data_IF_953853486775
#
_entry.id   IF_953853486775
#
_cell.length_a   1.000
_cell.length_b   1.000
_cell.length_c   1.000
_cell.angle_alpha   90.00
_cell.angle_beta   90.00
_cell.angle_gamma   90.00
#
_symmetry.space_group_name_H-M   'P 1'
#
loop_
_entity.id
_entity.type
_entity.pdbx_description
1 polymer ?
#
# COMPACT_ATOMS: atom_id res chain seq x y z
N UNK A 1 15.99 -15.26 -21.24
CA UNK A 1 15.80 -14.74 -19.71
C UNK A 1 13.73 -14.63 -19.66
N UNK A 2 13.28 -15.01 -18.68
CA UNK A 2 12.05 -14.24 -18.47
C UNK A 2 11.98 -12.61 -17.90
N UNK A 3 11.47 -11.97 -18.35
CA UNK A 3 11.61 -10.20 -17.57
C UNK A 3 11.64 -10.29 -16.59
N UNK A 4 12.61 -9.30 -15.42
CA UNK A 4 12.11 -9.16 -13.96
C UNK A 4 11.28 -8.86 -13.75
N UNK A 5 10.37 -8.50 -12.90
CA UNK A 5 8.89 -8.08 -12.22
C UNK A 5 9.40 -6.38 -12.09
N UNK A 6 10.32 -6.00 -11.51
CA UNK A 6 10.97 -4.18 -12.08
C UNK A 6 10.78 -4.10 -13.24
N UNK A 7 10.86 -4.64 -13.98
CA UNK A 7 11.24 -4.02 -15.47
C UNK A 7 9.53 -4.38 -16.04
N UNK A 8 9.03 -5.21 -15.98
CA UNK A 8 7.25 -5.49 -16.39
C UNK A 8 6.93 -4.30 -15.66
N UNK A 9 6.87 -4.09 -14.62
CA UNK A 9 6.07 -2.57 -13.99
C UNK A 9 6.34 -1.68 -14.16
N UNK A 10 7.78 -0.87 -14.88
CA UNK A 10 8.70 -0.01 -15.15
C UNK A 10 7.98 0.16 -15.97
N UNK A 11 7.74 -0.55 -17.30
CA UNK A 11 7.85 -0.75 -18.36
C UNK A 11 6.10 -0.64 -18.46
N UNK A 12 5.11 -1.11 -17.96
CA UNK A 12 4.25 -0.56 -17.66
C UNK A 12 3.47 0.99 -17.09
N UNK A 13 4.07 0.66 -15.89
CA UNK A 13 3.40 2.31 -15.23
C UNK A 13 4.45 3.44 -15.69
N UNK A 14 5.87 3.26 -15.57
CA UNK A 14 6.26 4.62 -15.76
C UNK A 14 6.79 5.35 -17.21
N UNK A 15 6.96 4.16 -18.25
CA UNK A 15 7.07 5.11 -18.94
C UNK A 15 5.82 5.50 -20.13
N UNK A 16 4.48 5.20 -20.07
CA UNK A 16 3.93 5.79 -20.68
C UNK A 16 3.19 6.94 -19.59
N UNK A 17 3.71 6.80 -18.47
CA UNK A 17 3.10 7.92 -17.57
C UNK A 17 4.08 9.23 -17.59
N UNK A 18 4.83 9.42 -18.26
CA UNK A 18 5.58 10.42 -18.24
C UNK A 18 4.52 11.50 -19.22
N UNK A 19 4.75 13.09 -18.93
CA UNK A 19 3.84 13.62 -19.51
C UNK A 19 3.94 14.03 -21.44
N UNK A 20 4.87 13.97 -22.06
CA UNK A 20 5.16 13.92 -22.89
C UNK A 20 5.06 12.96 -23.90
N UNK A 21 4.80 11.73 -23.33
CA UNK A 21 4.39 10.27 -23.86
C UNK A 21 2.52 10.79 -24.16
N UNK A 22 1.94 11.33 -22.86
CA UNK A 22 0.58 11.53 -22.90
C UNK A 22 0.00 12.93 -23.93
N UNK A 23 0.70 13.95 -23.49
CA UNK A 23 0.39 14.80 -24.61
C UNK A 23 1.92 15.99 -25.01
N UNK A 24 1.98 16.08 -26.13
CA UNK A 24 3.30 16.89 -26.34
C UNK A 24 3.25 18.34 -26.54
N UNK A 25 4.44 19.36 -26.01
CA UNK A 25 3.90 20.44 -26.03
C UNK A 25 3.28 21.27 -26.81
N UNK A 26 3.78 20.87 -27.80
CA UNK A 26 2.35 21.11 -29.17
C UNK A 26 0.73 21.13 -29.02
N UNK A 27 0.40 19.97 -28.61
CA UNK A 27 -0.88 19.59 -28.63
C UNK A 27 -1.25 20.08 -27.52
N UNK A 28 -0.83 20.52 -26.34
CA UNK A 28 -0.54 20.96 -25.18
C UNK A 28 -1.33 22.43 -25.41
N UNK A 29 -0.11 22.93 -26.73
CA UNK A 29 -0.38 24.81 -26.55
C UNK A 29 -1.97 24.76 -27.59
N UNK A 30 -1.78 23.96 -28.15
CA UNK A 30 -3.40 23.79 -29.24
C UNK A 30 -5.11 23.85 -28.24
N UNK A 31 -4.43 23.45 -27.24
CA UNK A 31 -5.81 23.71 -26.28
C UNK A 31 -6.32 25.03 -25.73
N UNK A 32 -5.00 25.97 -26.23
CA UNK A 32 -5.76 27.44 -25.47
C UNK A 32 -6.28 28.12 -26.82
N UNK A 33 -6.74 28.50 -26.54
CA UNK A 33 -6.92 30.07 -28.08
C UNK A 33 -5.87 30.80 -28.92
N UNK A 34 -6.10 30.24 -30.18
CA UNK A 34 -4.89 30.93 -30.64
C UNK A 34 -4.22 32.81 -30.20
N UNK A 35 -4.96 33.17 -29.98
CA UNK A 35 -4.46 34.85 -29.25
C UNK A 35 -3.45 34.27 -28.34
N UNK A 36 -3.79 33.25 -27.37
CA UNK A 36 -3.33 32.98 -26.36
C UNK A 36 -2.11 31.82 -26.82
N UNK A 37 -1.55 31.36 -27.77
CA UNK A 37 -0.99 30.17 -28.09
C UNK A 37 0.41 30.60 -28.18
N UNK A 38 1.17 31.83 -28.25
CA UNK A 38 2.56 32.42 -28.50
C UNK A 38 2.79 32.81 -27.01
N UNK A 39 1.86 32.75 -25.95
CA UNK A 39 2.40 33.12 -24.83
C UNK A 39 3.40 32.47 -23.82
N UNK A 40 4.42 32.95 -23.09
CA UNK A 40 5.27 31.97 -22.84
C UNK A 40 5.13 31.36 -21.50
N UNK A 41 3.45 31.74 -20.91
CA UNK A 41 2.93 31.23 -19.83
C UNK A 41 2.47 29.79 -20.08
N UNK A 42 2.25 29.81 -21.52
CA UNK A 42 1.50 28.20 -21.42
C UNK A 42 2.74 26.85 -21.35
N UNK A 43 3.83 27.84 -21.79
CA UNK A 43 5.68 26.52 -21.53
C UNK A 43 5.69 26.96 -20.33
N UNK A 44 5.83 27.48 -19.39
CA UNK A 44 5.88 27.11 -18.05
C UNK A 44 4.93 26.53 -17.00
N UNK A 45 3.99 26.69 -17.59
CA UNK A 45 2.35 25.91 -17.29
C UNK A 45 2.62 24.11 -17.19
N UNK A 46 3.10 24.37 -18.70
CA UNK A 46 3.55 22.77 -18.98
C UNK A 46 4.93 22.23 -18.52
N UNK A 47 5.51 22.70 -17.90
CA UNK A 47 6.56 22.52 -17.06
C UNK A 47 6.54 22.33 -15.83
N UNK A 48 5.67 23.38 -15.31
CA UNK A 48 4.67 23.07 -13.81
C UNK A 48 4.22 21.38 -13.85
N UNK A 49 3.47 21.44 -14.64
CA UNK A 49 2.71 19.80 -15.00
C UNK A 49 3.56 18.74 -14.99
N UNK A 50 4.62 18.89 -16.03
CA UNK A 50 5.50 18.23 -16.31
C UNK A 50 6.54 17.80 -15.04
N UNK A 51 6.47 18.59 -13.76
CA UNK A 51 7.15 18.51 -12.93
C UNK A 51 6.43 17.71 -11.59
N UNK A 52 5.00 18.05 -11.43
CA UNK A 52 3.96 17.80 -10.85
C UNK A 52 4.02 16.29 -11.15
N UNK A 53 3.74 16.07 -12.42
CA UNK A 53 3.95 14.93 -13.17
C UNK A 53 4.89 13.88 -12.36
N UNK A 54 6.11 14.34 -12.93
CA UNK A 54 7.47 13.72 -12.24
C UNK A 54 7.60 13.13 -11.04
N UNK A 55 7.40 14.03 -10.12
CA UNK A 55 7.02 13.64 -8.65
C UNK A 55 6.24 12.53 -8.30
N UNK A 56 5.12 12.26 -8.80
CA UNK A 56 3.95 11.04 -8.98
C UNK A 56 4.93 9.91 -9.51
N UNK A 57 5.20 10.51 -10.57
CA UNK A 57 6.21 9.00 -11.30
C UNK A 57 7.24 8.59 -10.55
N UNK A 58 8.14 9.30 -10.26
CA UNK A 58 9.07 8.97 -9.07
C UNK A 58 8.78 8.18 -7.46
N UNK A 59 7.41 8.88 -7.31
CA UNK A 59 6.98 8.18 -5.92
C UNK A 59 7.05 6.50 -6.20
N UNK A 60 5.94 6.50 -7.49
CA UNK A 60 5.49 5.40 -8.00
C UNK A 60 6.59 4.05 -8.35
N UNK A 61 7.64 4.73 -9.14
CA UNK A 61 9.24 3.94 -9.27
C UNK A 61 9.81 3.27 -8.09
N UNK A 62 9.81 4.42 -6.48
CA UNK A 62 10.25 4.25 -5.73
C UNK A 62 9.26 2.72 -4.92
N UNK A 63 7.67 2.84 -4.93
CA UNK A 63 7.06 1.91 -4.51
C UNK A 63 7.48 0.31 -5.29
N UNK A 64 7.91 0.63 -6.23
CA UNK A 64 7.90 -0.42 -7.20
C UNK A 64 8.97 -1.59 -7.13
N UNK A 65 10.28 -0.76 -6.76
CA UNK A 65 11.54 -1.31 -5.83
C UNK A 65 11.37 -1.77 -4.44
N UNK A 66 10.30 -1.32 -3.94
CA UNK A 66 9.89 -1.74 -2.18
C UNK A 66 8.76 -3.09 -2.62
N UNK A 67 7.91 -3.14 -3.15
CA UNK A 67 7.26 -4.38 -4.18
C UNK A 67 7.97 -5.21 -4.62
N UNK A 68 9.21 -5.35 -5.46
CA UNK A 68 10.09 -5.77 -6.01
C UNK A 68 10.69 -6.75 -5.24
N UNK A 69 11.42 -5.84 -3.99
CA UNK A 69 11.96 -6.68 -2.36
C UNK A 69 11.11 -7.45 -1.70
N UNK A 70 9.50 -6.67 -1.38
CA UNK A 70 8.58 -7.49 -0.92
C UNK A 70 8.11 -9.23 -1.65
N UNK A 71 7.82 -8.83 -3.26
CA UNK A 71 7.71 -10.10 -3.90
C UNK A 71 9.10 -11.50 -4.31
N UNK A 72 9.99 -10.92 -3.79
CA UNK A 72 11.09 -11.74 -3.50
C UNK A 72 11.06 -12.60 -2.08
N UNK A 73 10.60 -11.80 -0.90
CA UNK A 73 10.41 -12.41 0.18
C UNK A 73 9.75 -13.62 0.34
N UNK A 74 8.21 -12.94 -0.55
CA UNK A 74 7.13 -13.63 -0.62
C UNK A 74 7.67 -15.30 -1.23
N UNK A 75 8.24 -14.91 -2.32
CA UNK A 75 8.82 -16.42 -3.30
C UNK A 75 9.72 -17.08 -2.06
N UNK A 76 10.54 -16.56 -1.42
CA UNK A 76 11.45 -17.59 -0.50
C UNK A 76 10.63 -18.25 0.17
N UNK A 77 9.43 -17.37 1.17
CA UNK A 77 8.76 -18.02 2.42
C UNK A 77 7.73 -19.09 1.39
N UNK A 78 7.36 -19.09 0.11
CA UNK A 78 6.42 -19.40 -1.11
C UNK A 78 7.47 -21.26 -1.04
N UNK A 79 8.59 -20.69 -1.78
CA UNK A 79 10.04 -22.12 -1.74
C UNK A 79 10.17 -23.01 -0.49
N UNK A 80 9.77 -22.02 0.68
CA UNK A 80 10.28 -22.57 1.97
C UNK A 80 8.92 -23.97 2.05
N UNK A 81 7.65 -23.08 2.34
CA UNK A 81 6.26 -23.89 2.51
C UNK A 81 6.76 -25.04 1.12
N UNK A 82 6.79 -25.17 0.27
CA UNK A 82 6.96 -25.66 -1.19
C UNK A 82 7.95 -27.26 -0.60
N UNK A 83 8.81 -27.19 -0.13
CA UNK A 83 10.13 -28.30 0.18
C UNK A 83 9.82 -27.91 1.16
N UNK A 84 8.79 -27.75 2.35
CA UNK A 84 8.28 -28.63 3.68
C UNK A 84 7.53 -29.87 3.37
N UNK A 85 6.45 -29.08 2.26
CA UNK A 85 5.77 -30.21 1.66
C UNK A 85 6.25 -31.14 0.67
N UNK A 86 7.34 -31.08 0.02
CA UNK A 86 8.40 -31.44 -0.87
C UNK A 86 8.97 -32.18 0.11
N UNK A 87 9.23 -32.13 1.18
CA UNK A 87 10.44 -32.80 2.07
C UNK A 87 9.23 -34.39 2.36
N UNK A 88 10.01 -35.05 1.94
CA UNK A 88 9.99 -36.46 1.81
C UNK A 88 8.86 -36.55 3.34
N UNK A 89 7.54 -36.72 4.07
CA UNK A 89 6.69 -37.10 4.75
C UNK A 89 7.96 -38.19 5.43
N UNK A 90 8.09 -38.10 6.56
CA UNK A 90 9.16 -38.68 7.41
C UNK A 90 8.55 -40.36 7.10
N UNK A 91 9.07 -41.29 6.54
CA UNK A 91 8.76 -42.33 6.83
C UNK A 91 7.11 -42.83 6.30
N UNK A 92 6.13 -42.31 5.37
CA UNK A 92 5.19 -42.72 5.35
C UNK A 92 4.63 -44.07 5.19
N UNK A 93 5.76 -44.96 4.70
CA UNK A 93 5.78 -46.21 4.80
C UNK A 93 6.26 -46.83 5.75
N UNK A 94 6.40 -46.43 7.18
CA UNK A 94 6.87 -46.26 8.37
C UNK A 94 5.17 -46.49 8.65
N UNK A 95 4.93 -45.29 8.96
CA UNK A 95 3.37 -44.95 9.42
C UNK A 95 2.43 -45.81 8.35
N UNK A 96 2.15 -45.93 7.28
CA UNK A 96 1.30 -46.71 7.06
C UNK A 96 1.70 -48.18 7.24
N UNK A 97 2.96 -48.71 7.23
CA UNK A 97 3.56 -50.32 7.74
C UNK A 97 2.76 -49.92 9.39
N UNK A 98 2.66 -48.99 10.09
CA UNK A 98 2.45 -49.11 11.44
C UNK A 98 0.81 -49.07 11.64
N UNK A 99 0.35 -48.41 10.76
CA UNK A 99 -1.25 -48.65 10.57
C UNK A 99 -1.76 -50.01 10.09
N UNK A 100 -0.84 -50.54 9.18
CA UNK A 100 -1.30 -51.86 8.83
C UNK A 100 -1.20 -53.13 9.57
N UNK A 101 0.36 -53.34 10.39
CA UNK A 101 0.89 -54.04 11.07
C UNK A 101 0.60 -53.84 12.37
N UNK A 102 0.11 -53.04 13.16
CA UNK A 102 0.18 -52.59 14.24
C UNK A 102 0.72 -53.85 15.53
N UNK A 103 1.85 -52.86 15.89
CA UNK A 103 3.26 -53.65 17.35
C UNK A 103 3.90 -54.48 17.09
N UNK A 104 4.45 -55.24 15.81
CA UNK A 104 5.50 -55.66 15.56
C UNK A 104 6.86 -55.01 15.08
N UNK A 105 6.86 -53.88 14.76
CA UNK A 105 7.99 -53.41 14.71
C UNK A 105 8.66 -52.65 15.94
N UNK A 106 10.03 -52.81 16.39
CA UNK A 106 10.37 -52.24 17.81
C UNK A 106 10.76 -50.78 17.79
N UNK A 107 10.19 -50.08 17.25
CA UNK A 107 10.82 -48.52 17.25
C UNK A 107 9.77 -48.18 18.36
N UNK A 108 10.40 -47.01 19.67
CA UNK A 108 10.30 -46.54 20.69
C UNK A 108 9.42 -45.47 20.11
N UNK A 109 7.80 -44.92 20.77
CA UNK A 109 7.31 -43.86 20.41
C UNK A 109 8.04 -42.88 21.47
N UNK A 110 8.53 -41.14 20.87
CA UNK A 110 8.43 -40.82 22.41
C UNK A 110 7.14 -40.69 23.05
N UNK A 111 7.36 -41.44 24.01
CA UNK A 111 6.00 -41.39 24.70
C UNK A 111 5.73 -40.19 25.59
N UNK A 112 5.17 -39.12 25.00
CA UNK A 112 4.68 -37.60 25.38
C UNK A 112 3.83 -38.19 26.74
N UNK A 113 4.33 -37.50 27.62
CA UNK A 113 3.52 -37.54 29.13
C UNK A 113 3.16 -36.05 29.34
N UNK A 114 2.10 -35.92 30.44
CA UNK A 114 1.43 -34.92 30.83
C UNK A 114 2.34 -33.77 31.43
N UNK A 115 3.29 -34.33 31.54
CA UNK A 115 4.21 -33.51 32.01
C UNK A 115 5.48 -32.99 30.18
N UNK A 116 5.12 -33.16 29.34
CA UNK A 116 5.99 -32.74 28.14
C UNK A 116 4.76 -32.12 27.20
N UNK A 117 3.19 -32.03 27.72
CA UNK A 117 2.43 -32.08 26.73
C UNK A 117 1.34 -30.10 27.49
N UNK A 118 1.32 -30.19 28.86
CA UNK A 118 1.05 -29.08 29.66
C UNK A 118 1.94 -27.74 29.26
N UNK A 119 3.33 -27.76 29.34
CA UNK A 119 3.97 -26.57 29.09
C UNK A 119 3.56 -26.27 27.64
N UNK A 120 3.72 -27.02 26.93
CA UNK A 120 3.23 -26.58 25.68
C UNK A 120 1.77 -25.96 25.19
N UNK A 121 1.02 -26.99 26.14
CA UNK A 121 -0.33 -25.87 25.93
C UNK A 121 -0.66 -24.88 27.12
N UNK A 122 0.06 -24.47 27.84
CA UNK A 122 0.09 -23.67 28.72
C UNK A 122 0.87 -22.24 27.69
N UNK A 123 2.08 -22.41 27.13
CA UNK A 123 2.90 -21.91 26.10
C UNK A 123 1.51 -21.59 25.20
N UNK A 124 1.14 -22.47 24.57
CA UNK A 124 -0.48 -21.44 23.09
C UNK A 124 -1.43 -20.89 23.85
N UNK A 125 -1.79 -20.85 25.30
CA UNK A 125 -2.20 -20.21 25.51
C UNK A 125 -2.08 -18.67 25.98
N UNK A 126 -0.90 -18.60 26.36
CA UNK A 126 -0.21 -17.16 26.71
C UNK A 126 -0.02 -16.55 25.44
N UNK A 127 0.45 -17.46 24.09
CA UNK A 127 0.62 -16.97 23.04
C UNK A 127 -0.93 -16.50 22.55
N UNK A 128 -1.92 -17.31 22.84
CA UNK A 128 -3.38 -16.76 22.37
C UNK A 128 -3.99 -15.62 22.81
N UNK A 129 -3.28 -15.31 24.30
CA UNK A 129 -3.63 -14.24 25.47
C UNK A 129 -3.00 -12.42 24.96
N UNK A 130 -1.81 -13.08 24.87
CA UNK A 130 -1.17 -12.03 24.00
C UNK A 130 -1.35 -11.80 22.68
N UNK A 131 -1.82 -12.67 21.69
CA UNK A 131 -2.88 -11.66 20.37
C UNK A 131 -4.02 -11.43 20.85
N UNK A 132 -5.00 -11.67 21.54
CA UNK A 132 -6.28 -11.12 22.22
C UNK A 132 -5.87 -9.60 22.46
N UNK A 133 -4.89 -9.43 23.14
CA UNK A 133 -4.40 -8.46 23.60
C UNK A 133 -3.97 -7.66 22.55
N UNK A 134 -3.25 -7.76 21.68
CA UNK A 134 -2.89 -7.05 20.66
C UNK A 134 -4.19 -6.66 19.62
N UNK A 135 -5.07 -7.67 19.37
CA UNK A 135 -6.14 -7.39 18.61
C UNK A 135 -7.50 -6.39 19.05
N UNK A 136 -7.12 -6.16 20.60
CA UNK A 136 -7.79 -5.12 21.49
C UNK A 136 -7.57 -4.09 20.98
N UNK A 137 -6.29 -3.69 21.39
CA UNK A 137 -5.20 -2.36 20.94
C UNK A 137 -5.80 -1.80 19.39
N UNK A 138 -5.32 -3.25 18.78
CA UNK A 138 -5.84 -2.37 17.56
C UNK A 138 -7.31 -1.73 16.98
N UNK A 139 -8.39 -2.81 17.64
CA UNK A 139 -9.51 -2.34 17.80
C UNK A 139 -10.03 -1.05 18.10
N UNK A 140 -9.40 -0.75 19.49
CA UNK A 140 -9.45 0.55 20.13
C UNK A 140 -9.12 1.95 19.45
N UNK A 141 -7.71 1.54 18.73
CA UNK A 141 -6.75 2.66 17.50
C UNK A 141 -8.12 2.64 16.25
N UNK A 142 -8.33 1.75 15.87
CA UNK A 142 -9.44 1.97 14.82
C UNK A 142 -10.72 2.25 15.02
N UNK A 143 -11.32 2.39 16.22
CA UNK A 143 -12.31 2.73 16.62
C UNK A 143 -12.42 4.42 16.96
N UNK A 144 -11.01 4.53 17.29
CA UNK A 144 -10.68 6.47 17.88
C UNK A 144 -10.26 7.11 16.64
N UNK A 145 -10.21 6.20 15.28
CA UNK A 145 -10.05 6.51 14.00
C UNK A 145 -11.25 7.00 13.77
N UNK A 146 -12.11 6.20 13.40
CA UNK A 146 -13.19 6.04 13.04
C UNK A 146 -13.53 7.56 13.49
N UNK A 147 -14.21 7.41 14.80
CA UNK A 147 -15.21 8.56 15.67
C UNK A 147 -14.22 9.86 15.26
N UNK A 148 -12.40 9.99 15.14
CA UNK A 148 -11.98 11.14 14.74
C UNK A 148 -12.85 11.40 13.02
N UNK A 149 -13.07 10.38 12.42
CA UNK A 149 -13.35 10.98 11.07
C UNK A 149 -14.51 11.15 11.15
N UNK A 150 -15.56 10.52 11.88
CA UNK A 150 -16.77 11.02 11.73
C UNK A 150 -16.85 12.37 12.21
N UNK A 151 -16.21 12.83 13.23
CA UNK A 151 -16.28 13.73 14.19
C UNK A 151 -15.93 14.92 12.88
N UNK A 152 -14.88 15.19 12.28
CA UNK A 152 -14.06 15.67 11.44
C UNK A 152 -15.23 16.09 10.14
N UNK A 153 -15.79 14.84 9.65
CA UNK A 153 -16.94 15.22 8.48
C UNK A 153 -18.42 15.41 9.19
N UNK A 154 -18.59 15.72 10.50
CA UNK A 154 -19.85 16.29 11.20
C UNK A 154 -19.57 17.79 11.21
N UNK A 155 -18.01 17.95 11.40
CA UNK A 155 -17.79 19.16 11.83
C UNK A 155 -18.19 20.26 10.23
N UNK A 156 -17.68 19.51 8.83
CA UNK A 156 -17.76 19.82 7.75
C UNK A 156 -19.29 19.89 7.38
N UNK A 157 -19.89 19.00 7.89
CA UNK A 157 -21.71 19.11 7.86
C UNK A 157 -22.12 20.51 8.38
N UNK A 158 -21.45 21.32 9.25
CA UNK A 158 -22.04 22.26 9.87
C UNK A 158 -20.93 23.55 9.42
N UNK A 159 -20.30 23.14 8.54
CA UNK A 159 -19.48 24.35 8.14
C UNK A 159 -18.07 25.13 9.13
N UNK A 160 -18.04 24.01 10.09
CA UNK A 160 -16.36 24.25 10.69
C UNK A 160 -15.31 23.50 9.78
N UNK A 161 -14.74 24.26 8.82
CA UNK A 161 -13.66 23.68 8.42
C UNK A 161 -12.45 24.18 9.67
N UNK A 162 -11.25 22.58 9.21
CA UNK A 162 -10.25 22.63 10.15
C UNK A 162 -9.71 23.85 9.47
N UNK A 163 -10.07 24.57 8.96
CA UNK A 163 -8.89 26.67 8.86
C UNK A 163 -10.49 27.41 9.04
N UNK A 164 -10.78 27.59 10.35
CA UNK A 164 -11.91 28.71 10.49
C UNK A 164 -11.25 29.83 10.15
N UNK A 165 -10.55 30.03 9.04
CA UNK A 165 -10.50 31.97 8.77
C UNK A 165 -10.75 31.38 7.33
N UNK A 166 -10.96 30.35 6.82
CA UNK A 166 -11.37 30.00 4.91
C UNK A 166 -11.89 30.80 4.35
N UNK A 167 -13.21 31.43 5.74
CA UNK A 167 -14.45 31.94 4.74
C UNK A 167 -13.61 33.58 4.76
N UNK A 168 -12.47 33.83 5.72
CA UNK A 168 -12.67 35.43 5.42
C UNK A 168 -11.52 35.15 4.60
N UNK A 169 -10.85 34.33 4.36
CA UNK A 169 -9.58 34.38 3.09
C UNK A 169 -10.39 34.60 1.78
N UNK A 170 -11.00 33.36 1.36
CA UNK A 170 -12.08 33.48 0.36
C UNK A 170 -12.76 35.04 0.11
N UNK A 171 -13.24 35.68 1.18
CA UNK A 171 -13.87 36.44 0.76
C UNK A 171 -12.96 38.01 0.48
N UNK A 172 -11.64 38.18 1.19
CA UNK A 172 -10.51 39.00 0.97
C UNK A 172 -9.99 38.62 -0.51
N UNK A 173 -9.54 37.29 -0.79
CA UNK A 173 -9.68 36.55 -2.34
C UNK A 173 -10.30 37.57 -2.96
N UNK A 174 -11.16 37.09 -3.15
CA UNK A 174 -12.55 38.06 -3.93
C UNK A 174 -12.70 39.19 -4.05
N UNK A 175 -12.68 39.67 -2.72
CA UNK A 175 -12.32 41.52 -2.85
C UNK A 175 -11.15 42.36 -3.86
N UNK A 176 -9.66 41.36 -3.23
CA UNK A 176 -8.65 41.58 -4.23
C UNK A 176 -9.13 41.43 -5.39
N UNK A 177 -9.53 40.34 -6.04
CA UNK A 177 -10.18 40.34 -6.84
C UNK A 177 -10.87 40.94 -8.35
N UNK A 178 -12.10 41.56 -7.60
CA UNK A 178 -12.83 42.40 -7.49
C UNK A 178 -12.11 43.45 -7.97
N UNK A 179 -11.05 44.34 -7.06
CA UNK A 179 -10.20 45.50 -7.35
C UNK A 179 -9.37 45.53 -8.21
N UNK A 180 -8.91 44.54 -9.02
CA UNK A 180 -7.89 44.20 -9.63
C UNK A 180 -8.99 44.50 -11.29
N UNK A 181 -9.71 43.77 -11.20
CA UNK A 181 -10.74 43.60 -12.35
C UNK A 181 -11.33 44.84 -12.33
N UNK A 182 -11.67 46.27 -11.42
CA UNK A 182 -11.75 47.74 -11.59
C UNK A 182 -10.55 48.70 -11.91
N UNK A 183 -9.64 48.36 -11.51
CA UNK A 183 -8.20 49.19 -11.99
C UNK A 183 -7.97 48.19 -13.18
N UNK A 184 -8.83 47.54 -14.11
CA UNK A 184 -8.34 46.93 -15.64
C UNK A 184 -9.58 47.71 -16.60
N UNK A 185 -10.47 48.31 -16.50
CA UNK A 185 -11.36 48.99 -17.16
C UNK A 185 -10.91 50.55 -16.68
#
# INVERSE_FOLDING_TARGET
>A
MAPTETKILSDYLLVPAQLPAIISLQEFTELFPRSLQSSPQIRNLYRDLQTQRNAVVDSVAAEIEAEAKRGKAMRRVMIKAKREEEAPENDDEAEIERLLFGSTSHSQTPKHNIGSVLPDLEGAVSELESELQLLGEEEAALLSSIQQTVGSMSDLRYGRFANGQLRDQVLEGLASLRDTCKSKN
#
